data_IF_449398090087
#
_entry.id   IF_449398090087
#
_cell.length_a   1.000
_cell.length_b   1.000
_cell.length_c   1.000
_cell.angle_alpha   90.00
_cell.angle_beta   90.00
_cell.angle_gamma   90.00
#
_symmetry.space_group_name_H-M   'P 1'
#
loop_
_entity.id
_entity.type
_entity.pdbx_description
1 polymer ?
#
# COMPACT_ATOMS: atom_id res chain seq x y z
N UNK A 1 -0.64 23.88 -8.73
CA UNK A 1 0.12 23.25 -7.76
C UNK A 1 -0.45 23.87 -6.16
N UNK A 2 -0.69 22.81 -5.87
CA UNK A 2 -1.32 22.87 -4.10
C UNK A 2 -1.02 23.54 -2.70
N UNK A 3 -0.56 24.15 -2.25
CA UNK A 3 0.11 24.19 -0.82
C UNK A 3 -0.98 23.95 0.49
N UNK A 4 0.05 22.81 0.71
CA UNK A 4 -0.21 22.20 2.43
C UNK A 4 0.49 23.17 3.39
N UNK A 5 -0.37 23.99 4.24
CA UNK A 5 -0.06 24.23 5.41
C UNK A 5 -0.54 23.46 6.85
N UNK A 6 0.57 23.37 7.33
CA UNK A 6 0.64 22.68 8.78
C UNK A 6 0.71 23.24 10.05
N UNK A 7 -0.14 23.09 10.31
CA UNK A 7 -0.54 24.12 12.10
C UNK A 7 0.18 23.10 13.06
N UNK A 8 0.98 23.60 14.36
CA UNK A 8 1.35 23.21 15.07
C UNK A 8 2.49 21.46 14.87
N UNK A 9 3.32 21.29 13.95
CA UNK A 9 3.84 20.22 13.66
C UNK A 9 4.43 19.89 14.74
N UNK A 10 5.24 18.84 15.74
CA UNK A 10 5.98 18.78 16.71
C UNK A 10 7.45 19.03 16.07
N UNK A 11 8.21 19.61 16.75
CA UNK A 11 9.27 20.12 16.51
C UNK A 11 10.71 19.07 16.44
N UNK A 12 10.28 17.81 17.13
CA UNK A 12 10.51 16.10 17.08
C UNK A 12 10.69 15.74 15.77
N UNK A 13 9.40 16.41 15.11
CA UNK A 13 8.93 15.23 13.95
C UNK A 13 9.44 16.21 12.80
N UNK A 14 9.39 17.53 13.07
CA UNK A 14 10.70 18.38 12.32
C UNK A 14 11.71 18.07 11.95
N UNK A 15 12.34 17.92 12.86
CA UNK A 15 13.61 18.02 12.74
C UNK A 15 13.63 16.46 12.44
N UNK A 16 13.44 14.77 12.18
CA UNK A 16 13.26 14.06 11.32
C UNK A 16 13.37 14.08 10.27
N UNK A 17 12.26 14.64 9.90
CA UNK A 17 12.09 14.86 8.18
C UNK A 17 12.73 15.50 8.05
N UNK A 18 13.99 16.65 8.54
CA UNK A 18 15.03 17.41 7.86
C UNK A 18 16.24 16.47 8.15
N UNK A 19 16.15 15.86 8.81
CA UNK A 19 17.54 15.07 9.02
C UNK A 19 17.09 13.85 7.36
N UNK A 20 15.96 13.22 7.69
CA UNK A 20 15.94 12.54 6.17
C UNK A 20 15.77 13.39 5.32
N UNK A 21 15.24 14.66 4.99
CA UNK A 21 15.58 15.20 3.27
C UNK A 21 17.01 15.36 2.88
N UNK A 22 17.51 15.80 4.23
CA UNK A 22 19.09 16.01 4.24
C UNK A 22 20.25 14.28 3.30
N UNK A 23 19.84 13.43 4.30
CA UNK A 23 20.06 12.01 4.02
C UNK A 23 19.88 11.65 2.43
N UNK A 24 18.74 12.05 2.45
CA UNK A 24 18.22 11.38 0.95
C UNK A 24 17.93 12.77 -0.57
N UNK A 25 19.23 14.03 0.09
CA UNK A 25 19.56 15.22 -0.61
C UNK A 25 18.01 16.04 -1.55
N UNK A 26 17.20 15.96 -0.69
CA UNK A 26 15.65 16.30 -1.21
C UNK A 26 15.74 18.03 -0.34
N UNK A 27 14.82 18.71 -0.30
CA UNK A 27 14.29 19.70 0.32
C UNK A 27 13.29 19.04 1.29
N UNK A 28 12.76 19.51 2.51
CA UNK A 28 12.17 19.49 3.18
C UNK A 28 10.54 19.15 2.56
N UNK A 29 10.25 20.06 1.39
CA UNK A 29 9.14 19.74 1.08
C UNK A 29 8.85 18.77 -0.05
N UNK A 30 9.82 18.61 -0.91
CA UNK A 30 9.96 17.54 -1.59
C UNK A 30 9.64 16.06 -1.34
N UNK A 31 10.42 16.16 0.23
CA UNK A 31 11.05 15.00 0.98
C UNK A 31 8.81 14.70 2.15
N UNK A 32 8.47 15.52 2.17
CA UNK A 32 7.25 15.77 2.59
C UNK A 32 5.66 14.72 1.57
N UNK A 33 6.37 15.61 0.46
CA UNK A 33 5.64 15.06 -0.81
C UNK A 33 5.62 13.69 -1.08
N UNK A 34 6.95 13.29 -1.22
CA UNK A 34 7.50 11.78 -1.47
C UNK A 34 6.63 11.09 0.21
N UNK A 35 6.63 10.99 0.97
CA UNK A 35 6.38 10.51 1.77
C UNK A 35 4.61 10.49 1.75
N UNK A 36 4.11 11.42 1.15
CA UNK A 36 2.54 11.38 0.97
C UNK A 36 2.49 10.46 0.12
N UNK A 37 3.05 10.80 -1.34
CA UNK A 37 3.21 9.51 -2.51
C UNK A 37 3.16 8.61 -2.03
N UNK A 38 4.41 7.89 -1.27
CA UNK A 38 4.61 6.43 -0.70
C UNK A 38 3.43 5.71 0.42
N UNK A 39 3.30 6.97 0.70
CA UNK A 39 1.65 5.99 2.26
C UNK A 39 0.28 6.52 1.48
N UNK A 40 0.09 6.96 0.24
CA UNK A 40 -1.15 7.31 -0.45
C UNK A 40 -1.08 6.32 -1.64
N UNK A 41 0.16 5.57 -2.44
CA UNK A 41 0.33 4.78 -3.34
C UNK A 41 0.44 3.68 -2.88
N UNK A 42 0.87 3.36 -1.65
CA UNK A 42 0.93 2.33 -1.14
C UNK A 42 -0.59 1.79 -0.43
N UNK A 43 -1.34 1.17 -1.71
CA UNK A 43 -2.46 0.42 -1.53
C UNK A 43 -2.06 -0.64 -1.07
N UNK A 44 -2.82 -0.89 0.68
CA UNK A 44 -3.04 -1.97 1.36
C UNK A 44 -2.24 -3.16 1.00
N UNK A 45 -1.03 -3.92 0.65
CA UNK A 45 -0.94 -5.15 0.29
C UNK A 45 -2.36 -6.02 0.27
N UNK A 46 -2.99 -6.39 -0.69
CA UNK A 46 -3.93 -7.25 -0.76
C UNK A 46 -3.67 -8.33 0.01
N UNK A 47 -4.09 -8.66 1.22
CA UNK A 47 -3.41 -9.86 1.64
C UNK A 47 -4.45 -10.83 0.83
N UNK A 48 -4.20 -12.63 0.44
CA UNK A 48 -5.35 -13.41 0.55
C UNK A 48 -6.00 -13.60 1.60
N UNK A 49 -5.29 -13.65 2.44
CA UNK A 49 -5.98 -13.66 3.77
C UNK A 49 -7.00 -12.83 4.29
N UNK A 50 -6.57 -11.54 4.12
CA UNK A 50 -7.89 -10.93 4.01
C UNK A 50 -9.44 -11.02 3.13
N UNK A 51 -8.98 -11.67 2.39
CA UNK A 51 -10.09 -12.50 1.39
C UNK A 51 -10.87 -13.84 1.95
N UNK A 52 -10.15 -13.93 3.15
CA UNK A 52 -10.55 -15.48 3.69
C UNK A 52 -12.18 -15.32 3.90
N UNK A 53 -13.03 -16.13 3.31
CA UNK A 53 -14.62 -16.57 3.32
C UNK A 53 -15.33 -15.91 2.47
N UNK A 54 -14.66 -15.11 1.92
CA UNK A 54 -15.78 -13.91 1.04
C UNK A 54 -16.12 -15.18 -0.02
N UNK A 55 -15.15 -16.23 -0.73
CA UNK A 55 -15.70 -16.90 -1.80
C UNK A 55 -16.49 -18.44 -1.20
N UNK A 56 -17.23 -18.19 0.23
CA UNK A 56 -17.53 -19.45 1.03
C UNK A 56 -18.83 -19.64 0.10
N UNK A 57 -19.75 -19.23 -0.31
CA UNK A 57 -20.83 -18.73 -1.16
C UNK A 57 -21.32 -19.80 -2.60
N UNK A 58 -19.74 -19.38 -3.11
CA UNK A 58 -19.99 -19.25 -4.62
C UNK A 58 -18.50 -20.19 -4.62
N UNK A 59 -18.18 -20.61 -3.92
CA UNK A 59 -17.68 -22.26 -3.87
C UNK A 59 -18.85 -23.27 -3.21
N UNK A 60 -19.45 -23.14 -2.79
CA UNK A 60 -20.09 -24.60 -2.20
C UNK A 60 -21.17 -25.48 -3.43
N UNK A 61 -20.77 -25.99 -2.90
CA UNK A 61 -20.53 -27.29 -3.57
C UNK A 61 -20.09 -27.71 -5.00
N UNK A 62 -18.81 -27.16 -5.25
CA UNK A 62 -18.15 -26.68 -6.55
C UNK A 62 -16.81 -27.70 -5.77
N UNK A 63 -15.94 -28.33 -6.73
CA UNK A 63 -14.78 -29.11 -6.23
C UNK A 63 -13.60 -28.27 -6.38
N UNK A 64 -13.04 -27.44 -5.57
CA UNK A 64 -12.24 -26.17 -5.84
C UNK A 64 -10.66 -26.89 -6.78
N UNK A 65 -10.73 -28.46 -6.06
CA UNK A 65 -9.24 -28.87 -6.36
C UNK A 65 -9.68 -29.42 -7.91
N UNK A 66 -10.21 -30.27 -8.44
CA UNK A 66 -11.04 -30.23 -9.95
C UNK A 66 -10.74 -29.04 -10.85
N UNK A 67 -11.48 -27.86 -10.57
CA UNK A 67 -11.54 -26.62 -10.89
C UNK A 67 -9.91 -26.08 -11.06
N UNK A 68 -9.19 -25.77 -10.22
CA UNK A 68 -7.78 -25.16 -10.16
C UNK A 68 -7.50 -25.80 -11.16
N UNK A 69 -7.73 -27.61 -10.94
CA UNK A 69 -6.33 -28.32 -12.03
C UNK A 69 -6.67 -28.28 -13.45
N UNK A 70 -7.91 -27.99 -13.80
CA UNK A 70 -8.90 -27.57 -15.17
C UNK A 70 -8.09 -26.30 -15.64
N UNK A 71 -8.29 -25.25 -14.61
CA UNK A 71 -7.52 -24.41 -14.78
C UNK A 71 -5.98 -24.07 -14.89
N UNK A 72 -5.25 -24.84 -14.45
CA UNK A 72 -3.82 -24.76 -14.77
C UNK A 72 -3.64 -25.69 -16.45
N UNK A 73 -4.25 -26.42 -16.46
CA UNK A 73 -4.47 -27.67 -17.62
C UNK A 73 -4.46 -26.54 -18.81
N UNK A 74 -4.98 -25.11 -18.82
CA UNK A 74 -5.30 -24.91 -19.86
C UNK A 74 -4.66 -23.90 -20.12
N UNK A 75 -3.42 -23.15 -19.32
CA UNK A 75 -2.15 -22.76 -19.50
C UNK A 75 -1.34 -23.59 -20.00
N UNK A 76 -1.00 -24.65 -19.89
CA UNK A 76 -0.14 -25.59 -20.61
C UNK A 76 -0.52 -25.40 -22.52
#
# INVERSE_FOLDING_TARGET
MATLNIKNLPDGLYKKLQARAKRDRRSVAQEVTHLLSEALESSKPLSILDLQGLGKEHWQGIDAAAHVHRERASWD
#
